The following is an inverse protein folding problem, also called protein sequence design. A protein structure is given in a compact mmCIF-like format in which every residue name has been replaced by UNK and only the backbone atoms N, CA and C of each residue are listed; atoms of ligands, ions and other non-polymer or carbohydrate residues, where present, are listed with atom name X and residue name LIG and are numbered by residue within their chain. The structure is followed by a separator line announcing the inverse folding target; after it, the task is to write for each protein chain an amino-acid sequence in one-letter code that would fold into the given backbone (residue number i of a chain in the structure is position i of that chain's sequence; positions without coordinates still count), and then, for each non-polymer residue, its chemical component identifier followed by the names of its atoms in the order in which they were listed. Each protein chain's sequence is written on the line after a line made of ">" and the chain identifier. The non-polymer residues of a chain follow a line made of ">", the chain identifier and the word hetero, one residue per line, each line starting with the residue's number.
data_IF_015883190244
#
_entry.id   IF_015883190244
#
_cell.length_a   1.000
_cell.length_b   1.000
_cell.length_c   1.000
_cell.angle_alpha   90.00
_cell.angle_beta   90.00
_cell.angle_gamma   90.00
#
_symmetry.space_group_name_H-M   'P 1'
#
loop_
_entity.id
_entity.type
_entity.pdbx_description
1 polymer ?
#
# COMPACT_ATOMS: atom_id res chain seq x y z
N UNK A 1 -7.89 3.12 -5.15
CA UNK A 1 -8.46 2.67 -6.65
C UNK A 1 -9.00 1.21 -6.50
N UNK A 2 -10.53 1.09 -6.63
CA UNK A 2 -10.73 -0.42 -7.25
C UNK A 2 -10.81 -0.36 -8.06
N UNK A 3 -10.33 -2.49 -7.81
CA UNK A 3 -9.81 -3.28 -9.23
C UNK A 3 -11.21 -3.99 -9.39
N UNK A 4 -10.66 -4.11 -10.61
CA UNK A 4 -11.45 -5.77 -11.16
C UNK A 4 -11.91 -7.27 -10.65
N UNK A 5 -11.20 -7.56 -9.92
CA UNK A 5 -10.92 -8.28 -9.10
C UNK A 5 -12.03 -8.16 -7.16
N UNK A 6 -12.13 -6.64 -7.26
CA UNK A 6 -12.77 -6.29 -5.99
C UNK A 6 -11.67 -5.82 -5.05
N UNK A 7 -9.96 -6.26 -5.29
CA UNK A 7 -9.00 -5.26 -4.35
C UNK A 7 -8.77 -3.85 -4.45
N UNK A 8 -7.92 -2.96 -3.83
CA UNK A 8 -8.28 -1.44 -3.71
C UNK A 8 -6.53 -1.85 -4.35
N UNK A 9 -6.37 -0.59 -5.16
CA UNK A 9 -4.72 -0.43 -5.39
C UNK A 9 -4.67 1.12 -4.72
N UNK A 10 -3.27 0.73 -4.31
CA UNK A 10 -3.19 2.15 -2.91
C UNK A 10 -1.48 2.54 -3.71
N UNK A 11 -1.17 3.95 -4.14
CA UNK A 11 -0.20 4.12 -4.45
C UNK A 11 0.50 5.57 -3.25
N UNK A 12 1.15 4.83 -3.00
CA UNK A 12 2.27 5.78 -1.59
C UNK A 12 3.06 6.92 -2.17
N UNK A 13 3.03 7.33 -1.88
CA UNK A 13 3.86 9.03 -2.64
C UNK A 13 4.67 9.41 -1.67
N UNK A 14 5.98 9.73 -1.86
CA UNK A 14 6.96 10.21 -1.00
C UNK A 14 6.94 11.29 -1.90
N UNK A 15 6.59 12.64 -1.53
CA UNK A 15 7.19 14.08 -2.27
C UNK A 15 7.87 14.90 -1.63
N UNK A 16 8.55 14.21 -0.53
CA UNK A 16 9.75 14.74 0.29
C UNK A 16 11.12 14.63 -0.38
N UNK A 17 11.84 15.39 -0.40
CA UNK A 17 13.81 15.48 -0.25
C UNK A 17 14.57 14.27 0.28
N UNK A 18 13.39 13.54 1.25
CA UNK A 18 14.48 12.60 2.00
C UNK A 18 13.54 11.21 2.05
N UNK A 19 14.20 10.26 2.61
CA UNK A 19 12.96 8.52 2.21
C UNK A 19 12.12 8.81 3.80
N UNK A 20 10.96 8.73 2.99
CA UNK A 20 10.09 8.85 4.00
C UNK A 20 8.44 7.55 4.33
N UNK A 21 8.53 6.86 5.59
CA UNK A 21 7.90 5.95 5.69
C UNK A 21 6.76 6.51 5.74
N UNK A 22 6.09 6.20 4.85
CA UNK A 22 4.25 5.85 4.39
C UNK A 22 3.73 5.05 5.05
N UNK A 23 2.72 5.32 5.82
CA UNK A 23 1.96 4.37 6.31
C UNK A 23 0.28 4.23 5.86
N UNK A 24 -0.56 3.26 4.89
CA UNK A 24 -1.97 3.44 4.85
C UNK A 24 -2.74 2.59 6.00
N UNK A 25 -3.59 3.32 6.56
CA UNK A 25 -4.72 2.45 7.45
C UNK A 25 -5.78 1.55 6.33
N UNK A 26 -6.12 0.74 6.71
CA UNK A 26 -7.20 -0.19 6.06
C UNK A 26 -8.62 0.71 6.04
N UNK A 27 -8.41 1.39 7.47
CA UNK A 27 -9.86 1.84 7.68
C UNK A 27 -10.24 2.80 6.51
N UNK A 28 -9.25 3.58 5.85
CA UNK A 28 -9.04 4.99 5.55
C UNK A 28 -9.38 4.55 3.98
N UNK A 29 -9.18 3.35 3.29
CA UNK A 29 -9.82 2.49 2.24
C UNK A 29 -10.68 1.86 2.44
N UNK A 30 -11.56 1.98 3.36
CA UNK A 30 -12.68 1.17 3.37
C UNK A 30 -12.48 -0.56 3.54
N UNK A 31 -11.34 -0.99 3.76
CA UNK A 31 -11.08 -2.15 4.32
C UNK A 31 -10.74 -3.02 5.73
N UNK A 32 -11.84 -3.60 6.14
CA UNK A 32 -11.92 -3.60 7.62
C UNK A 32 -10.91 -5.36 7.48
N UNK A 33 -10.26 -5.57 8.77
CA UNK A 33 -9.80 -6.74 9.28
C UNK A 33 -8.37 -6.89 8.37
N UNK A 34 -8.42 -8.46 8.46
CA UNK A 34 -7.21 -8.71 7.74
C UNK A 34 -7.11 -8.40 6.46
N UNK A 35 -6.03 -7.82 5.60
CA UNK A 35 -6.27 -7.53 4.48
C UNK A 35 -4.46 -8.08 3.63
N UNK A 36 -4.58 -8.82 2.76
CA UNK A 36 -3.63 -9.48 1.91
C UNK A 36 -2.72 -8.02 1.15
N UNK A 37 -1.78 -7.76 1.23
CA UNK A 37 -0.67 -6.49 0.54
C UNK A 37 0.20 -6.56 -0.65
N UNK A 38 0.12 -6.75 -1.87
CA UNK A 38 0.71 -6.93 -2.79
C UNK A 38 1.56 -5.91 -3.57
N UNK A 39 2.91 -5.73 -3.17
CA UNK A 39 3.54 -4.73 -4.48
C UNK A 39 3.25 -5.13 -5.71
N UNK A 40 2.87 -4.50 -6.42
CA UNK A 40 2.45 -4.68 -8.03
C UNK A 40 3.56 -4.41 -8.64
N UNK A 41 4.55 -3.66 -8.87
CA UNK A 41 5.42 -3.34 -9.36
C UNK A 41 6.80 -4.30 -9.57
N UNK A 42 7.19 -4.72 -7.78
CA UNK A 42 8.13 -6.10 -7.59
C UNK A 42 7.19 -7.21 -7.84
N UNK A 43 6.20 -7.09 -8.19
CA UNK A 43 5.10 -8.14 -8.42
C UNK A 43 5.39 -9.58 -6.94
N UNK A 44 5.53 -9.20 -6.16
CA UNK A 44 5.65 -9.73 -5.00
C UNK A 44 4.58 -9.75 -3.64
N UNK A 45 4.29 -10.22 -3.07
CA UNK A 45 3.17 -10.44 -2.06
C UNK A 45 3.57 -10.63 -0.36
N UNK A 46 3.38 -9.60 -0.37
CA UNK A 46 4.45 -8.98 1.38
C UNK A 46 4.06 -9.64 2.39
N UNK A 47 2.38 -10.60 2.30
CA UNK A 47 1.65 -10.92 3.12
C UNK A 47 0.57 -10.50 3.53
N UNK A 48 0.44 -10.51 4.61
CA UNK A 48 -1.41 -10.52 5.01
C UNK A 48 -1.37 -9.72 6.44
N UNK A 49 -1.52 -8.16 6.42
CA UNK A 49 -1.45 -7.35 7.38
C UNK A 49 -2.80 -7.36 8.17
N UNK A 50 -2.77 -6.32 9.39
CA UNK A 50 -3.94 -6.33 9.94
C UNK A 50 -4.17 -4.74 10.55
N UNK A 51 -5.08 -4.09 10.20
CA UNK A 51 -5.53 -2.77 10.44
C UNK A 51 -4.42 -1.56 9.33
N UNK A 52 -3.39 -1.95 9.29
CA UNK A 52 -2.36 -0.73 8.58
C UNK A 52 -1.17 -1.79 7.53
N UNK A 53 -0.49 -0.99 6.95
CA UNK A 53 0.46 -1.11 6.95
C UNK A 53 1.65 -0.19 5.96
N UNK A 54 2.81 -0.08 6.51
CA UNK A 54 3.80 0.45 6.01
C UNK A 54 4.85 0.60 5.26
N UNK A 55 5.46 0.95 4.71
CA UNK A 55 6.88 1.04 3.92
C UNK A 55 7.43 2.46 3.55
N UNK A 56 8.67 1.95 3.58
CA UNK A 56 9.64 3.15 3.56
C UNK A 56 9.46 3.47 1.75
N UNK A 57 9.37 4.69 1.47
CA UNK A 57 9.57 5.29 0.20
C UNK A 57 10.33 6.05 0.19
N UNK A 58 11.49 5.50 -1.11
CA UNK A 58 12.73 7.07 -1.25
C UNK A 58 12.35 8.17 -1.89
N UNK A 59 12.82 8.93 -1.70
CA UNK A 59 12.83 10.30 -1.91
C UNK A 59 12.48 10.58 -3.39
N UNK A 60 10.99 11.47 -3.84
CA UNK A 60 10.28 11.40 -5.15
C UNK A 60 10.04 10.02 -5.38
N UNK A 61 9.85 9.03 -4.33
CA UNK A 61 9.53 7.57 -4.64
C UNK A 61 8.40 7.39 -4.72
N UNK A 62 7.71 5.86 -5.48
CA UNK A 62 6.21 5.61 -5.08
C UNK A 62 6.38 4.34 -5.28
N UNK A 63 5.10 3.95 -4.03
CA UNK A 63 5.29 2.38 -4.09
C UNK A 63 3.88 2.28 -3.98
N UNK A 64 3.73 1.36 -5.23
CA UNK A 64 2.40 0.41 -5.67
C UNK A 64 1.76 -0.41 -5.22
N UNK A 65 0.50 -0.74 -3.88
CA UNK A 65 0.25 -1.71 -3.32
C UNK A 65 -1.05 -2.22 -4.05
N UNK A 66 -1.26 -3.06 -3.77
CA UNK A 66 -2.50 -3.90 -3.96
C UNK A 66 -3.15 -4.73 -2.85
N UNK A 67 -3.79 -4.68 -2.38
CA UNK A 67 -4.63 -4.04 -1.23
C UNK A 67 -6.23 -5.39 -1.09
N UNK A 68 -6.16 -6.62 -0.56
CA UNK A 68 -7.59 -7.13 -0.83
C UNK A 68 -7.77 -7.55 0.52
#
# INVERSE_FOLDING_TARGET
>A
KPLADGSKAVGLFNRGEDAATIKVNFSDIEVSGSATVRDLWAKKDLGSFEGNYSTQVPKHGVALIKVK
#
